data_IF_113327945582
#
_entry.id   IF_113327945582
#
_cell.length_a   1.000
_cell.length_b   1.000
_cell.length_c   1.000
_cell.angle_alpha   90.00
_cell.angle_beta   90.00
_cell.angle_gamma   90.00
#
_symmetry.space_group_name_H-M   'P 1'
#
loop_
_entity.id
_entity.type
_entity.pdbx_description
1 polymer ?
#
# COMPACT_ATOMS: atom_id res chain seq x y z
N UNK A 1 42.38 15.10 12.86
CA UNK A 1 41.12 15.26 12.12
C UNK A 1 40.03 15.29 12.98
N UNK A 2 38.88 16.75 13.13
CA UNK A 2 37.96 16.45 13.80
C UNK A 2 37.11 15.59 14.60
N UNK A 3 36.40 15.16 15.35
CA UNK A 3 35.89 14.08 16.03
C UNK A 3 34.17 14.28 14.58
N UNK A 4 34.14 15.09 14.24
CA UNK A 4 33.06 14.78 13.05
C UNK A 4 33.36 14.19 12.50
N UNK A 5 34.44 14.39 11.70
CA UNK A 5 35.39 13.60 10.11
C UNK A 5 35.32 12.50 10.42
N UNK A 6 35.89 12.51 11.75
CA UNK A 6 36.04 10.52 12.15
C UNK A 6 34.75 9.60 11.53
N UNK A 7 33.89 10.63 12.43
CA UNK A 7 32.33 10.13 12.93
C UNK A 7 31.48 9.59 11.20
N UNK A 8 31.87 10.75 10.39
CA UNK A 8 31.64 10.73 9.05
C UNK A 8 32.16 9.41 7.51
N UNK A 9 33.79 9.27 8.31
CA UNK A 9 34.04 8.20 7.12
C UNK A 9 33.33 6.53 7.25
N UNK A 10 32.84 6.10 8.52
CA UNK A 10 32.15 5.26 8.66
C UNK A 10 30.86 5.28 7.45
N UNK A 11 30.18 6.60 7.76
CA UNK A 11 29.17 6.92 6.57
C UNK A 11 29.04 7.38 5.23
N UNK A 12 30.46 7.80 4.72
CA UNK A 12 30.78 7.21 3.38
C UNK A 12 31.25 6.37 2.79
N UNK A 13 32.08 5.15 3.58
CA UNK A 13 32.23 3.83 3.79
C UNK A 13 30.89 3.00 3.21
N UNK A 14 29.89 2.80 3.69
CA UNK A 14 28.49 2.79 3.66
C UNK A 14 27.95 3.51 2.25
N UNK A 15 27.99 4.30 2.51
CA UNK A 15 27.59 5.25 0.48
C UNK A 15 28.36 4.33 -0.24
N UNK A 16 29.18 4.31 0.04
CA UNK A 16 30.46 3.92 -1.89
C UNK A 16 30.12 2.52 -1.71
N UNK A 17 29.92 1.52 -0.57
CA UNK A 17 29.41 -0.09 -0.91
C UNK A 17 28.04 -0.03 -1.48
N UNK A 18 27.00 0.65 -0.95
CA UNK A 18 26.18 0.85 -1.70
C UNK A 18 26.07 1.85 -3.21
N UNK A 19 26.93 1.99 -3.92
CA UNK A 19 26.90 2.62 -5.21
C UNK A 19 26.76 1.61 -6.43
N UNK A 20 27.09 0.45 -5.99
CA UNK A 20 27.07 -0.40 -7.66
C UNK A 20 25.13 -0.53 -7.04
N UNK A 21 24.88 -0.95 -5.82
CA UNK A 21 23.19 -1.38 -5.64
C UNK A 21 22.20 0.06 -6.74
N UNK A 22 22.56 0.85 -6.44
CA UNK A 22 21.94 2.45 -6.97
C UNK A 22 22.29 2.76 -8.04
N UNK A 23 23.15 2.04 -8.56
CA UNK A 23 23.80 2.01 -10.13
C UNK A 23 22.58 1.04 -10.67
N UNK A 24 22.29 -0.24 -10.28
CA UNK A 24 21.57 -1.35 -11.17
C UNK A 24 20.58 -1.20 -10.36
N UNK A 25 19.62 -0.48 -9.73
CA UNK A 25 18.55 -0.25 -9.96
C UNK A 25 18.41 0.91 -10.14
N UNK A 26 19.12 1.93 -10.29
CA UNK A 26 18.53 3.05 -10.86
C UNK A 26 17.68 3.25 -12.20
N UNK A 27 16.52 3.62 -12.42
CA UNK A 27 15.46 3.38 -13.44
C UNK A 27 14.18 2.23 -13.16
N UNK A 28 14.33 1.65 -12.22
CA UNK A 28 14.05 0.12 -12.11
C UNK A 28 12.62 0.37 -10.95
N UNK A 29 11.27 -0.02 -11.02
CA UNK A 29 10.43 -0.07 -10.53
C UNK A 29 10.53 -0.72 -9.33
N UNK A 30 9.89 -0.60 -7.92
CA UNK A 30 10.40 -1.51 -6.75
C UNK A 30 8.32 -1.28 -6.31
N UNK A 31 7.89 -2.32 -6.54
CA UNK A 31 6.30 -2.51 -5.88
C UNK A 31 6.58 -2.48 -4.67
N UNK A 32 6.12 -1.77 -3.50
CA UNK A 32 6.25 -2.37 -2.00
C UNK A 32 5.24 -2.46 -1.28
N UNK A 33 4.72 -3.38 -0.59
CA UNK A 33 3.44 -3.50 -0.20
C UNK A 33 4.13 -3.24 1.51
N UNK A 34 2.69 -2.27 1.92
CA UNK A 34 2.79 -1.68 3.02
C UNK A 34 1.49 -2.15 3.34
N UNK A 35 1.93 -2.83 4.49
CA UNK A 35 0.30 -3.19 5.63
C UNK A 35 1.12 -3.65 7.05
N UNK A 36 -0.04 -4.18 7.52
CA UNK A 36 0.48 -5.18 9.15
C UNK A 36 0.52 -4.26 10.55
N UNK A 37 1.57 -4.23 11.03
CA UNK A 37 1.79 -3.70 12.33
C UNK A 37 2.55 -2.48 11.76
N UNK A 38 3.39 -2.53 10.67
CA UNK A 38 4.07 -1.47 10.02
C UNK A 38 3.28 -0.16 9.99
N UNK A 39 1.67 -0.11 9.72
CA UNK A 39 0.91 0.75 9.88
C UNK A 39 0.24 1.21 11.29
N UNK A 40 0.39 0.61 12.41
CA UNK A 40 0.46 1.01 13.53
C UNK A 40 1.54 2.05 14.22
N UNK A 41 2.45 1.84 14.15
CA UNK A 41 3.69 2.59 14.40
C UNK A 41 3.72 3.81 13.62
N UNK A 42 3.68 4.94 13.97
CA UNK A 42 4.07 6.70 13.61
C UNK A 42 5.25 6.12 13.10
N UNK A 43 6.31 6.07 13.91
CA UNK A 43 7.63 5.99 13.89
C UNK A 43 8.44 4.87 12.71
N UNK A 44 7.24 3.89 12.57
CA UNK A 44 8.01 3.14 11.22
C UNK A 44 7.49 3.34 10.12
N UNK A 45 6.18 4.11 10.20
CA UNK A 45 5.35 4.63 8.92
C UNK A 45 6.48 5.90 8.63
N UNK A 46 7.43 6.77 9.66
CA UNK A 46 8.11 7.59 9.24
C UNK A 46 9.19 7.09 8.38
N UNK A 47 10.07 6.13 8.89
CA UNK A 47 10.78 4.98 8.84
C UNK A 47 10.52 4.58 7.11
N UNK A 48 9.63 4.31 6.79
CA UNK A 48 9.09 3.60 5.54
C UNK A 48 8.94 4.57 4.85
N UNK A 49 8.43 6.38 5.09
CA UNK A 49 7.95 7.01 4.15
C UNK A 49 9.99 7.95 3.90
N UNK A 50 10.76 7.70 4.50
CA UNK A 50 11.86 8.43 4.40
C UNK A 50 12.71 7.12 3.17
N UNK A 51 12.32 5.80 3.52
CA UNK A 51 13.01 4.99 2.52
C UNK A 51 12.34 5.28 1.31
N UNK A 52 11.24 5.04 1.27
CA UNK A 52 10.65 5.39 -0.21
C UNK A 52 11.23 6.76 -1.09
N UNK A 53 11.39 7.53 -0.28
CA UNK A 53 12.08 9.30 -0.52
C UNK A 53 13.54 8.81 -1.15
N UNK A 54 14.21 8.07 0.06
CA UNK A 54 15.72 8.17 -0.56
C UNK A 54 15.53 7.18 -1.98
N UNK A 55 14.62 5.98 -2.35
CA UNK A 55 14.71 5.25 -3.30
C UNK A 55 14.68 6.32 -4.82
N UNK A 56 13.44 7.11 -4.10
CA UNK A 56 13.43 7.56 -5.72
C UNK A 56 14.62 8.75 -5.61
N UNK A 57 15.35 8.87 -4.61
CA UNK A 57 16.44 10.54 -5.03
C UNK A 57 17.67 9.32 -5.69
N UNK A 58 17.87 7.82 -5.08
CA UNK A 58 19.03 7.01 -5.89
C UNK A 58 18.27 7.16 -7.28
N UNK A 59 17.66 7.06 -7.88
CA UNK A 59 16.23 6.93 -9.20
C UNK A 59 15.49 5.56 -9.39
N UNK A 60 15.59 5.07 -7.98
CA UNK A 60 14.44 4.14 -8.45
C UNK A 60 13.27 4.56 -8.62
N UNK A 61 11.98 3.77 -9.33
CA UNK A 61 10.53 4.52 -8.63
C UNK A 61 10.11 3.43 -8.40
N UNK A 62 9.54 3.95 -6.83
CA UNK A 62 9.14 3.27 -6.02
C UNK A 62 7.41 3.43 -6.15
N UNK A 63 6.23 2.39 -6.09
CA UNK A 63 5.59 1.78 -6.00
C UNK A 63 4.73 1.31 -5.00
N UNK A 64 3.81 2.42 -3.89
CA UNK A 64 3.32 1.83 -2.81
C UNK A 64 2.18 1.07 -2.78
N UNK A 65 2.04 0.01 -2.04
CA UNK A 65 0.49 -0.56 -2.35
C UNK A 65 0.27 -0.90 -1.07
N UNK A 66 -1.07 -0.44 -0.67
CA UNK A 66 -1.36 -0.15 1.32
C UNK A 66 -2.46 -0.99 1.33
N UNK A 67 -2.65 -1.49 2.55
CA UNK A 67 -3.98 -1.92 2.83
C UNK A 67 -4.52 -1.10 4.32
N UNK A 68 -5.49 -1.68 4.57
CA UNK A 68 -5.83 -0.77 6.13
C UNK A 68 -6.73 -1.24 7.21
N UNK A 69 -6.64 -2.57 7.14
CA UNK A 69 -7.85 -3.83 7.91
C UNK A 69 -7.87 -3.22 8.90
N UNK A 70 -7.19 -3.29 10.02
CA UNK A 70 -7.41 -3.11 11.39
C UNK A 70 -8.33 -1.13 10.93
N UNK A 71 -7.81 -0.23 10.03
CA UNK A 71 -8.65 1.02 10.33
C UNK A 71 -9.88 0.99 9.62
N UNK A 72 -10.00 -0.18 8.46
CA UNK A 72 -11.92 -0.41 8.40
C UNK A 72 -12.40 -1.02 9.80
N UNK A 73 -11.96 -2.06 10.53
CA UNK A 73 -12.49 -2.58 11.48
C UNK A 73 -12.99 -1.24 12.35
N UNK A 74 -11.82 -0.48 12.89
CA UNK A 74 -12.15 0.74 13.73
C UNK A 74 -13.31 1.52 13.64
N UNK A 75 -13.62 1.90 12.35
CA UNK A 75 -14.43 2.50 11.56
C UNK A 75 -15.68 2.16 11.08
N UNK A 76 -15.42 0.61 10.98
CA UNK A 76 -17.04 -0.05 10.76
C UNK A 76 -17.86 0.00 12.39
N UNK A 77 -16.60 -0.62 13.13
CA UNK A 77 -17.55 -0.21 15.35
C UNK A 77 -18.12 1.09 15.19
N UNK A 78 -17.31 1.96 15.11
CA UNK A 78 -18.00 3.22 15.44
C UNK A 78 -19.34 3.59 14.41
N UNK A 79 -19.43 3.45 13.29
CA UNK A 79 -20.88 3.41 12.73
C UNK A 79 -21.51 2.32 12.88
N UNK A 80 -21.25 1.24 14.40
CA UNK A 80 -22.60 0.18 14.68
C UNK A 80 -22.42 -1.17 13.74
N UNK A 81 -21.79 -0.95 13.03
CA UNK A 81 -21.34 -2.29 12.08
C UNK A 81 -20.14 -3.29 12.99
N UNK A 82 -20.37 -4.50 13.31
CA UNK A 82 -19.52 -5.23 13.40
C UNK A 82 -18.83 -6.21 12.30
N UNK A 83 -17.54 -6.02 12.06
CA UNK A 83 -16.88 -6.79 10.88
C UNK A 83 -17.18 -8.41 11.42
N UNK A 84 -17.33 -8.95 9.98
CA UNK A 84 -17.32 -10.41 9.91
C UNK A 84 -16.93 -10.88 8.87
N UNK A 85 -15.80 -12.19 9.58
CA UNK A 85 -14.96 -12.74 8.53
C UNK A 85 -15.20 -14.55 8.33
N UNK A 86 -14.79 -14.90 7.24
CA UNK A 86 -14.75 -16.48 6.92
C UNK A 86 -13.28 -16.55 6.47
N UNK A 87 -12.84 -17.30 7.01
CA UNK A 87 -11.64 -18.07 6.68
C UNK A 87 -10.12 -16.36 6.70
N UNK A 88 -10.15 -15.56 7.36
CA UNK A 88 -9.70 -14.51 7.45
C UNK A 88 -9.74 -13.56 6.15
N UNK A 89 -10.33 -14.10 5.34
CA UNK A 89 -11.42 -12.43 4.52
C UNK A 89 -12.40 -11.97 5.00
N UNK A 90 -12.86 -10.89 5.20
CA UNK A 90 -13.99 -10.18 5.33
C UNK A 90 -15.07 -9.86 4.74
N UNK A 91 -16.31 -10.61 5.23
CA UNK A 91 -17.63 -10.35 4.27
C UNK A 91 -17.92 -9.25 4.17
N UNK A 92 -17.92 -8.70 3.04
CA UNK A 92 -17.99 -7.64 2.52
C UNK A 92 -19.24 -6.87 1.58
N UNK A 93 -20.19 -6.61 2.35
CA UNK A 93 -21.51 -6.24 1.76
C UNK A 93 -21.33 -4.71 1.32
N UNK A 94 -22.03 -4.31 0.04
CA UNK A 94 -22.41 -2.89 -0.13
C UNK A 94 -21.83 -2.06 1.02
N UNK A 95 -22.77 -1.93 2.01
CA UNK A 95 -22.31 -0.77 3.07
C UNK A 95 -20.99 -1.18 3.54
N UNK A 96 -20.19 -2.28 3.40
CA UNK A 96 -19.99 -2.44 4.27
C UNK A 96 -18.39 -2.12 3.05
N UNK A 97 -18.66 -2.39 1.69
CA UNK A 97 -17.71 -2.11 0.44
C UNK A 97 -17.71 0.22 0.79
N UNK A 98 -18.40 0.19 0.84
CA UNK A 98 -18.49 1.83 0.82
C UNK A 98 -17.84 2.56 2.33
N UNK A 99 -17.76 1.70 3.65
CA UNK A 99 -17.23 1.85 4.45
C UNK A 99 -14.93 1.69 4.10
N UNK A 100 -15.19 0.62 3.72
CA UNK A 100 -13.83 0.15 2.91
C UNK A 100 -12.71 1.28 1.96
N UNK A 101 -13.67 1.99 0.84
CA UNK A 101 -13.55 2.43 -0.12
C UNK A 101 -13.23 3.50 0.46
N UNK A 102 -14.01 4.37 1.60
CA UNK A 102 -13.79 5.62 2.26
C UNK A 102 -12.40 5.49 2.84
N UNK A 103 -12.17 4.56 3.89
CA UNK A 103 -11.09 4.34 4.81
C UNK A 103 -9.66 4.66 4.04
N UNK A 104 -9.84 2.90 3.29
CA UNK A 104 -8.68 2.97 2.30
C UNK A 104 -8.37 4.36 1.55
N UNK A 105 -9.11 5.14 0.58
CA UNK A 105 -8.83 5.89 -0.12
C UNK A 105 -8.53 7.33 0.61
N UNK A 106 -9.77 7.52 1.29
CA UNK A 106 -9.99 9.21 2.22
C UNK A 106 -8.71 9.14 3.36
N UNK A 107 -8.37 8.41 3.91
CA UNK A 107 -8.34 8.06 5.02
C UNK A 107 -6.74 7.33 5.19
N UNK A 108 -6.38 6.51 4.86
CA UNK A 108 -5.43 5.77 5.00
C UNK A 108 -4.33 6.22 3.73
N UNK A 109 -4.71 5.81 2.51
CA UNK A 109 -4.31 6.30 1.52
C UNK A 109 -3.67 8.63 1.48
N UNK A 110 -4.57 9.02 1.73
CA UNK A 110 -4.35 10.45 2.04
C UNK A 110 -3.85 10.65 3.13
N UNK A 111 -3.45 9.60 3.83
CA UNK A 111 -2.35 9.86 5.08
C UNK A 111 -0.59 9.54 4.62
N UNK A 112 -0.62 8.67 4.46
CA UNK A 112 0.66 8.49 3.99
C UNK A 112 1.03 9.76 2.30
N UNK A 113 0.48 9.49 1.27
CA UNK A 113 0.54 10.93 0.83
C UNK A 113 0.71 11.77 1.68
N UNK A 114 0.17 12.72 2.63
CA UNK A 114 0.74 13.89 3.05
C UNK A 114 1.93 13.77 4.41
N UNK A 115 2.43 12.31 4.32
CA UNK A 115 3.41 12.28 5.23
C UNK A 115 4.92 12.37 3.78
N UNK A 116 4.80 11.57 3.10
CA UNK A 116 5.53 12.00 2.04
C UNK A 116 5.66 13.25 1.54
N UNK A 117 4.57 14.11 0.86
CA UNK A 117 5.22 15.10 0.63
C UNK A 117 5.54 16.16 1.82
N UNK A 118 5.28 15.99 3.19
CA UNK A 118 5.81 16.44 4.40
C UNK A 118 7.41 16.19 4.78
N UNK A 119 7.63 15.17 3.86
CA UNK A 119 9.25 14.80 4.14
C UNK A 119 10.05 15.22 3.22
N UNK A 120 9.31 16.14 1.78
CA UNK A 120 9.99 16.90 0.50
C UNK A 120 9.87 15.34 -0.47
N UNK A 121 9.23 14.47 -0.07
CA UNK A 121 8.76 13.44 -1.60
C UNK A 121 7.68 14.07 -2.12
N UNK A 122 7.37 13.87 -3.77
CA UNK A 122 6.11 13.87 -4.17
C UNK A 122 5.77 12.83 -4.41
N UNK A 123 4.08 12.58 -4.01
CA UNK A 123 3.19 11.41 -4.04
C UNK A 123 2.14 11.95 -4.21
N UNK A 124 1.19 11.07 -5.18
CA UNK A 124 0.05 10.94 -5.83
C UNK A 124 -0.79 9.56 -5.10
N UNK A 125 -1.63 10.13 -4.33
CA UNK A 125 -2.94 8.91 -3.93
C UNK A 125 -3.77 8.67 -5.19
N UNK A 126 -3.71 7.17 -5.37
CA UNK A 126 -4.39 6.20 -6.22
C UNK A 126 -4.92 5.08 -5.71
N UNK A 127 -5.97 4.62 -6.23
CA UNK A 127 -6.85 3.47 -5.96
C UNK A 127 -6.44 2.50 -7.56
N UNK A 128 -7.04 1.39 -6.87
CA UNK A 128 -6.96 0.32 -8.63
C UNK A 128 -8.04 0.81 -9.54
N UNK A 129 -9.16 1.63 -9.20
CA UNK A 129 -9.95 2.23 -9.98
C UNK A 129 -9.87 3.27 -10.98
N UNK A 130 -8.76 4.14 -10.77
CA UNK A 130 -8.39 5.24 -11.24
C UNK A 130 -7.86 4.32 -12.49
N UNK A 131 -8.03 4.98 -13.78
CA UNK A 131 -8.41 4.33 -14.86
C UNK A 131 -8.13 2.86 -15.11
N UNK A 132 -8.75 2.74 -14.42
CA UNK A 132 -8.39 0.80 -14.39
C UNK A 132 -7.61 0.40 -14.04
N UNK A 133 -6.50 0.56 -13.38
CA UNK A 133 -5.32 0.51 -12.97
C UNK A 133 -5.29 -1.32 -12.17
N UNK A 134 -6.66 -1.57 -11.73
CA UNK A 134 -6.86 -3.00 -11.28
C UNK A 134 -8.15 -3.48 -11.69
N UNK A 135 -8.22 -4.51 -12.67
CA UNK A 135 -9.62 -4.78 -12.75
C UNK A 135 -9.73 -5.81 -11.84
N UNK A 136 -10.89 -6.44 -11.02
CA UNK A 136 -11.49 -7.83 -10.68
C UNK A 136 -12.80 -7.92 -11.04
N UNK A 137 -12.44 -9.32 -10.14
CA UNK A 137 -14.15 -10.15 -10.28
C UNK A 137 -14.00 -10.41 -8.89
N UNK A 138 -15.81 -10.91 -8.53
CA UNK A 138 -15.81 -11.56 -7.39
C UNK A 138 -15.37 -12.88 -7.34
N UNK A 139 -14.36 -12.91 -5.78
CA UNK A 139 -13.88 -14.06 -5.70
C UNK A 139 -15.16 -15.07 -5.47
N UNK A 140 -14.92 -16.36 -5.57
CA UNK A 140 -15.35 -17.81 -5.14
C UNK A 140 -14.94 -17.51 -3.68
N UNK A 141 -16.00 -17.58 -2.84
CA UNK A 141 -15.86 -18.09 -1.25
C UNK A 141 -15.24 -19.66 -1.11
N UNK A 142 -14.98 -19.11 0.41
CA UNK A 142 -14.16 -21.05 0.82
C UNK A 142 -15.72 -21.85 1.09
N UNK A 143 -15.91 -22.88 0.62
CA UNK A 143 -16.02 -24.44 1.08
C UNK A 143 -16.04 -24.30 2.51
N UNK A 144 -17.25 -24.53 3.18
CA UNK A 144 -17.19 -24.77 4.74
C UNK A 144 -18.27 -26.02 4.58
N UNK A 145 -17.94 -26.81 5.83
CA UNK A 145 -18.84 -28.14 6.12
C UNK A 145 -19.68 -27.32 7.37
N UNK A 146 -21.24 -27.69 6.30
CA UNK A 146 -22.14 -27.35 7.85
C UNK A 146 -23.31 -28.45 7.54
N UNK A 147 -24.25 -28.56 8.76
CA UNK A 147 -24.88 -30.15 8.70
C UNK A 147 -25.82 -30.56 7.45
N UNK A 148 -25.58 -29.75 6.82
CA UNK A 148 -26.55 -29.93 5.20
C UNK A 148 -25.38 -30.44 4.32
N UNK A 149 -23.86 -30.38 4.54
CA UNK A 149 -23.22 -30.78 3.28
C UNK A 149 -22.10 -29.45 3.16
N UNK A 150 -21.66 -29.82 1.71
CA UNK A 150 -20.45 -28.80 2.07
C UNK A 150 -21.25 -27.33 0.96
N UNK A 151 -20.96 -26.21 1.80
CA UNK A 151 -21.26 -24.97 1.75
C UNK A 151 -20.50 -23.89 0.75
N UNK A 152 -20.93 -23.11 -0.09
CA UNK A 152 -19.93 -22.04 -0.38
C UNK A 152 -19.86 -20.56 -0.05
N UNK A 153 -19.75 -20.26 1.05
CA UNK A 153 -19.75 -18.73 1.49
C UNK A 153 -19.80 -17.46 0.50
N UNK A 154 -20.80 -16.78 0.56
CA UNK A 154 -20.37 -15.65 -0.50
C UNK A 154 -19.83 -14.32 0.99
N UNK A 155 -18.83 -14.16 -0.13
CA UNK A 155 -17.91 -12.88 1.02
C UNK A 155 -18.42 -11.96 0.29
N UNK A 156 -19.06 -11.31 -0.37
CA UNK A 156 -20.29 -10.19 -1.01
C UNK A 156 -18.73 -10.10 -2.11
N UNK A 157 -18.64 -8.79 -1.88
CA UNK A 157 -17.78 -7.62 -2.92
C UNK A 157 -16.12 -8.01 -2.69
N UNK A 158 -15.59 -9.19 -2.30
CA UNK A 158 -14.13 -9.60 -1.90
C UNK A 158 -13.72 -10.10 -3.31
N UNK A 159 -13.02 -9.82 -4.08
CA UNK A 159 -12.47 -9.65 -5.25
C UNK A 159 -10.76 -10.52 -5.45
N UNK A 160 -10.90 -10.86 -7.03
CA UNK A 160 -9.11 -10.77 -7.13
C UNK A 160 -8.86 -10.21 -8.60
N UNK A 161 -7.76 -10.49 -8.52
CA UNK A 161 -7.85 -9.33 -9.52
C UNK A 161 -7.10 -10.24 -11.02
N UNK A 162 -8.11 -9.91 -11.84
CA UNK A 162 -7.84 -10.57 -13.43
C UNK A 162 -7.08 -9.95 -14.21
N UNK A 163 -6.99 -8.62 -13.91
CA UNK A 163 -6.01 -7.78 -15.33
C UNK A 163 -5.44 -6.42 -14.35
N UNK A 164 -4.32 -6.12 -14.87
CA UNK A 164 -3.45 -4.53 -14.60
C UNK A 164 -3.11 -3.88 -15.70
N UNK A 165 -3.66 -2.49 -15.33
CA UNK A 165 -3.38 -1.88 -16.28
C UNK A 165 -2.46 -0.66 -15.76
N UNK A 166 -1.11 -0.82 -16.02
CA UNK A 166 0.06 0.13 -15.09
C UNK A 166 0.34 1.17 -16.08
N UNK A 167 -0.46 1.76 -17.21
CA UNK A 167 0.01 2.93 -17.94
C UNK A 167 -0.13 4.20 -16.93
N UNK A 168 -1.24 4.62 -16.19
CA UNK A 168 -1.11 5.95 -15.40
C UNK A 168 0.49 5.97 -14.29
N UNK A 169 0.33 4.66 -13.88
CA UNK A 169 1.30 4.29 -12.61
C UNK A 169 2.81 4.33 -13.52
N UNK A 170 3.31 4.17 -14.69
CA UNK A 170 4.10 4.77 -15.43
C UNK A 170 4.31 6.10 -15.40
N UNK A 171 2.75 6.53 -15.29
CA UNK A 171 3.20 8.17 -16.70
C UNK A 171 3.55 8.94 -15.34
N UNK A 172 2.54 8.54 -13.97
CA UNK A 172 2.97 9.77 -12.80
C UNK A 172 4.41 9.30 -11.85
N UNK A 173 4.85 8.24 -11.86
CA UNK A 173 6.24 7.52 -11.93
C UNK A 173 7.46 8.28 -12.89
N UNK A 174 7.16 8.30 -14.53
CA UNK A 174 8.12 9.24 -15.04
C UNK A 174 7.75 10.58 -14.77
N UNK A 175 6.55 11.06 -14.43
CA UNK A 175 6.93 12.89 -14.38
C UNK A 175 7.63 13.11 -12.58
N UNK A 176 8.35 11.67 -12.49
CA UNK A 176 8.71 11.89 -10.75
C UNK A 176 7.88 12.06 -9.37
N UNK A 177 6.51 11.47 -9.59
CA UNK A 177 5.36 11.03 -8.76
C UNK A 177 5.92 9.71 -7.80
N UNK A 178 5.84 9.62 -6.43
CA UNK A 178 5.51 7.80 -5.93
C UNK A 178 4.21 7.75 -5.65
N UNK A 179 3.93 6.77 -6.86
CA UNK A 179 2.45 6.20 -6.35
C UNK A 179 2.12 6.00 -5.59
N UNK A 180 0.92 5.97 -4.81
CA UNK A 180 0.47 5.53 -3.40
C UNK A 180 -0.98 4.66 -3.66
N UNK A 181 -1.04 3.23 -4.33
CA UNK A 181 -2.22 2.36 -3.97
C UNK A 181 -2.94 1.71 -3.50
N UNK A 182 -4.30 2.09 -2.93
CA UNK A 182 -4.84 1.44 -2.33
C UNK A 182 -5.66 0.13 -2.83
N UNK A 183 -5.72 -0.83 -2.45
CA UNK A 183 -5.90 -2.17 -3.05
C UNK A 183 -7.79 -2.62 -2.83
N UNK A 184 -7.95 -1.59 -3.94
CA UNK A 184 -9.34 -1.51 -4.24
C UNK A 184 -9.48 -1.40 -5.92
N UNK A 185 -10.06 -3.11 -6.68
CA UNK A 185 -10.15 -3.16 -7.83
C UNK A 185 -11.47 -2.01 -8.47
N UNK A 186 -11.63 -2.42 -9.99
CA UNK A 186 -12.49 -1.67 -10.57
C UNK A 186 -13.58 -3.10 -11.08
#
# INVERSE_FOLDING_TARGET
MNQEAMRSIPKAEVLVEALPYMKAFSGKYFVIKYGGQAMVSSKLMESVVLDLILLKYIGVKPVLVHGGGKEVNLVMEKLGKKPNFVNGLRVTDDETMEIVEMVLMGKVNQHIVSLINRHGGTAVGLSGRDAGILQARRKEGPIIESDDGLETIDLGRVGEIIQVNPSLIHTVSDSGYIPVLSSIGA
#
